data_IF_069103714225
#
_entry.id   IF_069103714225
#
_cell.length_a   1.000
_cell.length_b   1.000
_cell.length_c   1.000
_cell.angle_alpha   90.00
_cell.angle_beta   90.00
_cell.angle_gamma   90.00
#
_symmetry.space_group_name_H-M   'P 1'
#
loop_
_entity.id
_entity.type
_entity.pdbx_description
1 polymer ?
#
# COMPACT_ATOMS: atom_id res chain seq x y z
N UNK A 1 18.28 -14.18 23.27
CA UNK A 1 17.95 -13.95 21.57
C UNK A 1 16.51 -14.35 21.41
N UNK A 2 15.52 -14.64 22.13
CA UNK A 2 13.61 -14.30 22.02
C UNK A 2 13.10 -13.12 21.94
N UNK A 3 14.04 -12.07 22.55
CA UNK A 3 13.16 -10.98 22.04
C UNK A 3 13.13 -10.56 21.29
N UNK A 4 14.33 -10.18 20.21
CA UNK A 4 14.53 -9.73 18.53
C UNK A 4 13.48 -10.82 17.94
N UNK A 5 13.41 -11.70 18.26
CA UNK A 5 12.59 -13.06 17.30
C UNK A 5 11.04 -12.13 17.86
N UNK A 6 10.72 -12.18 18.75
CA UNK A 6 9.28 -11.54 19.15
C UNK A 6 9.06 -10.13 18.28
N UNK A 7 10.08 -9.29 18.50
CA UNK A 7 10.05 -8.11 17.55
C UNK A 7 9.74 -8.13 16.23
N UNK A 8 10.93 -8.74 15.14
CA UNK A 8 10.39 -9.55 13.72
C UNK A 8 9.08 -9.99 13.62
N UNK A 9 8.59 -10.63 14.50
CA UNK A 9 6.96 -11.07 14.81
C UNK A 9 6.15 -10.32 14.39
N UNK A 10 6.65 -9.53 15.46
CA UNK A 10 5.32 -8.23 15.80
C UNK A 10 5.41 -7.36 14.63
N UNK A 11 6.61 -7.13 13.88
CA UNK A 11 6.72 -6.29 12.48
C UNK A 11 6.32 -7.08 11.59
N UNK A 12 6.39 -7.97 11.36
CA UNK A 12 5.91 -9.14 10.08
C UNK A 12 4.33 -9.37 10.18
N UNK A 13 3.66 -9.64 11.26
CA UNK A 13 2.46 -9.80 11.44
C UNK A 13 1.50 -8.44 10.86
N UNK A 14 2.58 -6.86 11.57
CA UNK A 14 1.72 -6.08 11.38
C UNK A 14 1.83 -5.19 10.14
N UNK A 15 3.01 -5.71 9.22
CA UNK A 15 3.29 -5.36 7.92
C UNK A 15 2.25 -6.11 6.74
N UNK A 16 2.35 -7.31 7.17
CA UNK A 16 1.27 -8.62 6.28
C UNK A 16 -0.46 -8.10 7.01
N UNK A 17 -1.04 -7.20 7.67
CA UNK A 17 -1.90 -6.66 8.20
C UNK A 17 -2.15 -5.67 7.33
N UNK A 18 -1.52 -4.60 7.20
CA UNK A 18 -1.43 -3.57 6.36
C UNK A 18 -1.70 -4.06 5.24
N UNK A 19 -0.73 -4.48 4.62
CA UNK A 19 -0.96 -5.10 2.96
C UNK A 19 -2.50 -5.43 2.69
N UNK A 20 -2.87 -6.40 3.43
CA UNK A 20 -4.44 -7.25 3.80
C UNK A 20 -5.30 -6.11 3.54
N UNK A 21 -5.04 -5.15 4.35
CA UNK A 21 -6.11 -4.33 4.64
C UNK A 21 -5.94 -3.48 2.70
N UNK A 22 -4.65 -2.70 2.58
CA UNK A 22 -4.82 -2.48 1.12
C UNK A 22 -5.77 -3.03 -0.01
N UNK A 23 -5.07 -4.33 -0.42
CA UNK A 23 -6.00 -5.33 -0.80
C UNK A 23 -7.50 -5.62 -0.84
N UNK A 24 -7.84 -5.56 0.20
CA UNK A 24 -9.17 -5.44 0.73
C UNK A 24 -9.73 -4.00 0.27
N UNK A 25 -9.04 -2.65 0.25
CA UNK A 25 -9.71 -1.38 -0.35
C UNK A 25 -10.79 -1.73 -1.33
N UNK A 26 -10.14 -1.90 -2.15
CA UNK A 26 -11.10 -2.32 -3.74
C UNK A 26 -12.96 -2.61 -2.99
N UNK A 27 -13.09 -3.09 -2.06
CA UNK A 27 -14.43 -3.45 -1.48
C UNK A 27 -15.11 -1.99 -1.33
N UNK A 28 -14.71 -0.86 -1.17
CA UNK A 28 -15.10 0.50 0.03
C UNK A 28 -15.27 1.93 -0.85
N UNK A 29 -14.08 2.03 -1.83
CA UNK A 29 -13.47 3.26 -1.88
C UNK A 29 -13.32 3.69 -3.50
N UNK A 30 -13.04 3.29 -4.29
CA UNK A 30 -12.93 2.92 -5.95
C UNK A 30 -12.97 1.66 -6.76
N UNK A 31 -14.18 0.43 -6.45
CA UNK A 31 -14.00 -0.17 -7.04
C UNK A 31 -13.40 -1.14 -7.36
N UNK A 32 -11.62 -0.83 -7.89
CA UNK A 32 -10.87 -1.18 -8.58
C UNK A 32 -9.72 -1.79 -7.82
N UNK A 33 -9.16 -2.80 -8.09
CA UNK A 33 -8.03 -3.17 -7.09
C UNK A 33 -6.93 -2.71 -7.08
N UNK A 34 -6.15 -3.35 -6.15
CA UNK A 34 -4.46 -2.18 -5.63
C UNK A 34 -3.65 -2.21 -6.96
N UNK A 35 -3.74 -3.55 -7.49
CA UNK A 35 -2.73 -3.40 -8.78
C UNK A 35 -3.17 -2.91 -10.13
N UNK A 36 -4.70 -2.06 -9.77
CA UNK A 36 -4.87 -1.46 -10.91
C UNK A 36 -4.02 0.58 -10.63
N UNK A 37 -4.06 0.37 -9.20
CA UNK A 37 -3.69 1.40 -8.85
C UNK A 37 -2.41 1.63 -8.72
N UNK A 38 -1.42 0.64 -8.73
CA UNK A 38 0.03 0.40 -8.64
C UNK A 38 0.38 1.01 -10.08
N UNK A 39 1.24 1.42 -10.33
CA UNK A 39 1.61 2.66 -11.22
C UNK A 39 0.67 3.56 -12.13
N UNK A 40 -0.70 3.49 -11.85
CA UNK A 40 -1.31 4.51 -11.77
C UNK A 40 -0.77 6.23 -12.17
N UNK A 41 -0.79 6.81 -13.24
CA UNK A 41 -0.67 8.70 -13.11
C UNK A 41 0.29 8.58 -13.04
N UNK A 42 1.41 9.73 -12.23
CA UNK A 42 2.64 9.76 -12.12
C UNK A 42 3.11 9.58 -11.10
N UNK A 43 2.39 9.26 -9.59
CA UNK A 43 2.75 9.14 -8.19
C UNK A 43 2.41 8.14 -7.90
N UNK A 44 1.09 7.43 -7.93
CA UNK A 44 0.22 6.41 -7.96
C UNK A 44 1.34 5.30 -7.65
N UNK A 45 2.05 4.43 -6.90
CA UNK A 45 3.23 3.45 -7.15
C UNK A 45 4.25 3.64 -6.26
N UNK A 46 5.04 2.46 -5.86
CA UNK A 46 6.00 1.91 -5.16
C UNK A 46 7.40 3.07 -5.66
N UNK A 47 8.40 3.49 -5.34
CA UNK A 47 9.72 4.01 -5.66
C UNK A 47 9.46 5.25 -6.89
N UNK A 48 8.06 5.77 -6.47
CA UNK A 48 7.59 6.92 -7.72
C UNK A 48 7.64 8.58 -7.18
N UNK A 49 8.78 9.51 -7.81
CA UNK A 49 8.49 10.42 -7.05
C UNK A 49 7.59 11.69 -7.44
N UNK A 50 7.41 12.42 -6.59
CA UNK A 50 6.07 13.66 -6.57
C UNK A 50 6.45 13.94 -7.99
N UNK A 51 5.19 14.50 -8.47
CA UNK A 51 5.47 14.72 -10.31
C UNK A 51 3.96 15.29 -10.00
N UNK A 52 3.66 16.22 -10.97
CA UNK A 52 2.28 17.05 -11.37
C UNK A 52 1.00 15.86 -11.19
N UNK A 53 -0.22 15.75 -10.55
CA UNK A 53 -0.42 14.61 -10.44
C UNK A 53 -1.34 15.10 -11.96
N UNK A 54 -2.05 13.95 -12.61
CA UNK A 54 -2.98 13.60 -13.56
C UNK A 54 -4.41 13.81 -13.13
N UNK A 55 -4.69 13.59 -12.38
CA UNK A 55 -6.18 13.64 -11.28
C UNK A 55 -6.27 13.81 -10.05
N UNK A 56 -7.13 13.92 -9.42
CA UNK A 56 -7.54 13.97 -7.96
C UNK A 56 -6.89 12.67 -7.42
N UNK A 57 -7.02 11.45 -7.99
CA UNK A 57 -6.27 10.14 -7.58
C UNK A 57 -5.28 10.21 -6.86
N UNK A 58 -4.35 10.36 -8.43
CA UNK A 58 -2.62 10.58 -8.47
C UNK A 58 -2.19 12.23 -7.42
N UNK A 59 -3.09 12.57 -6.78
CA UNK A 59 -2.49 13.96 -5.58
C UNK A 59 -1.46 12.78 -4.91
#
# INVERSE_FOLDING_TARGET
MYFRTLILACLIASTYSAIWNLFGMKKCIGGKSLIYYNGYGCNCGLGRKYQLPVDDVDM
#
